data_IF_515098320572
#
_entry.id   IF_515098320572
#
_cell.length_a   1.000
_cell.length_b   1.000
_cell.length_c   1.000
_cell.angle_alpha   90.00
_cell.angle_beta   90.00
_cell.angle_gamma   90.00
#
_symmetry.space_group_name_H-M   'P 1'
#
loop_
_entity.id
_entity.type
_entity.pdbx_description
1 polymer ?
#
# COMPACT_ATOMS: atom_id res chain seq x y z
N UNK A 1 -4.19 -58.42 6.92
CA UNK A 1 -3.08 -56.96 7.62
C UNK A 1 -3.17 -56.42 6.47
N UNK A 2 -3.71 -55.07 6.24
CA UNK A 2 -3.72 -53.83 5.20
C UNK A 2 -2.80 -52.88 6.08
N UNK A 3 -1.24 -52.85 5.89
CA UNK A 3 -0.80 -51.51 6.53
C UNK A 3 -1.28 -50.22 5.25
N UNK A 4 -1.89 -49.68 5.85
CA UNK A 4 -2.12 -48.05 5.58
C UNK A 4 -0.44 -47.31 5.88
N UNK A 5 -0.29 -46.78 4.44
CA UNK A 5 0.53 -46.32 4.90
C UNK A 5 0.40 -44.71 4.81
N UNK A 6 0.78 -44.16 6.13
CA UNK A 6 0.04 -42.94 6.23
C UNK A 6 1.20 -41.90 5.76
N UNK A 7 0.96 -40.90 4.46
CA UNK A 7 1.81 -40.24 3.97
C UNK A 7 2.21 -38.68 4.50
N UNK A 8 2.90 -38.86 5.44
CA UNK A 8 3.33 -37.06 6.52
C UNK A 8 3.87 -36.54 4.75
N UNK A 9 2.85 -35.45 4.70
CA UNK A 9 3.25 -34.37 4.15
C UNK A 9 4.02 -33.49 4.51
N UNK A 10 5.61 -33.84 4.36
CA UNK A 10 6.53 -32.62 5.04
C UNK A 10 6.23 -31.33 4.39
N UNK A 11 5.17 -30.41 4.95
CA UNK A 11 5.31 -29.26 4.18
C UNK A 11 6.42 -28.45 4.68
N UNK A 12 7.50 -28.47 3.59
CA UNK A 12 8.71 -27.32 3.51
C UNK A 12 8.39 -26.38 3.94
N UNK A 13 8.74 -25.49 4.86
CA UNK A 13 8.81 -24.18 5.39
C UNK A 13 9.44 -23.29 4.72
N UNK A 14 9.07 -22.44 3.90
CA UNK A 14 9.50 -21.76 2.65
C UNK A 14 10.22 -20.58 3.83
N UNK A 15 11.44 -19.70 3.46
CA UNK A 15 11.94 -18.92 4.24
C UNK A 15 11.23 -17.64 4.69
N UNK A 16 11.12 -17.07 5.21
CA UNK A 16 10.10 -15.80 5.31
C UNK A 16 11.13 -14.74 4.50
N UNK A 17 10.91 -14.48 3.52
CA UNK A 17 11.73 -13.41 2.54
C UNK A 17 11.20 -11.98 3.30
N UNK A 18 12.42 -11.36 3.21
CA UNK A 18 12.12 -9.88 4.00
C UNK A 18 11.81 -9.10 2.76
N UNK A 19 11.40 -7.60 2.72
CA UNK A 19 11.11 -6.94 1.74
C UNK A 19 12.43 -6.58 0.88
N UNK A 20 12.21 -6.21 -0.56
CA UNK A 20 13.39 -6.02 -1.15
C UNK A 20 12.99 -4.91 -1.67
N UNK A 21 14.35 -3.87 -0.69
CA UNK A 21 14.16 -2.11 -0.97
C UNK A 21 15.03 -1.75 -1.57
N UNK A 22 15.00 -0.89 -2.59
CA UNK A 22 16.06 0.12 -3.00
C UNK A 22 16.76 1.11 -2.09
N UNK A 23 18.14 0.84 -2.18
CA UNK A 23 18.92 1.96 -1.28
C UNK A 23 18.19 3.15 -1.57
N UNK A 24 17.81 4.01 -2.18
CA UNK A 24 17.42 5.05 -2.18
C UNK A 24 16.28 5.97 -1.80
N UNK A 25 15.48 4.70 -0.77
CA UNK A 25 14.04 4.87 -0.72
C UNK A 25 14.31 3.74 0.59
N UNK A 26 15.56 3.47 1.18
CA UNK A 26 15.54 2.36 2.40
C UNK A 26 14.92 2.71 3.56
N UNK A 27 15.30 3.84 4.07
CA UNK A 27 14.82 4.93 5.42
C UNK A 27 13.35 5.09 5.20
N UNK A 28 12.78 5.95 4.64
CA UNK A 28 11.48 5.48 3.93
C UNK A 28 10.52 4.77 4.27
N UNK A 29 10.59 4.04 3.49
CA UNK A 29 10.11 2.53 3.29
C UNK A 29 10.06 1.72 4.02
N UNK A 30 11.31 1.75 5.00
CA UNK A 30 11.63 1.08 6.31
C UNK A 30 10.79 1.45 7.41
N UNK A 31 10.94 3.15 7.41
CA UNK A 31 10.02 3.76 8.91
C UNK A 31 8.55 3.36 8.19
N UNK A 32 8.44 3.55 7.50
CA UNK A 32 6.49 3.32 6.86
C UNK A 32 6.24 1.60 7.31
N UNK A 33 7.37 0.64 6.78
CA UNK A 33 6.86 -0.93 7.24
C UNK A 33 7.10 -1.16 8.55
N UNK A 34 7.53 -0.08 9.65
CA UNK A 34 8.17 0.01 10.98
C UNK A 34 6.37 -0.33 11.81
N UNK A 35 5.57 0.73 11.42
CA UNK A 35 3.86 0.50 11.46
C UNK A 35 3.25 -0.85 10.90
N UNK A 36 3.63 -1.50 10.15
CA UNK A 36 3.54 -3.10 9.78
C UNK A 36 4.12 -4.34 10.16
N UNK A 37 4.62 -4.33 11.49
CA UNK A 37 5.24 -4.95 11.80
C UNK A 37 4.21 -6.98 11.19
N UNK A 38 3.63 -6.94 11.28
CA UNK A 38 2.85 -8.49 10.76
C UNK A 38 3.48 -8.25 8.91
N UNK A 39 3.83 -7.20 8.24
CA UNK A 39 4.10 -7.41 6.88
C UNK A 39 6.00 -7.30 7.11
N UNK A 40 6.41 -7.48 7.72
CA UNK A 40 8.04 -7.40 7.84
C UNK A 40 8.10 -9.25 7.25
N UNK A 41 7.45 -9.63 7.69
CA UNK A 41 8.17 -11.28 6.99
C UNK A 41 7.52 -11.64 5.76
N UNK A 42 6.22 -10.88 4.83
CA UNK A 42 6.60 -11.23 3.49
C UNK A 42 7.02 -10.71 2.74
N UNK A 43 7.16 -11.64 1.54
CA UNK A 43 8.35 -11.13 0.26
C UNK A 43 7.05 -9.82 -0.40
N UNK A 44 7.80 -8.41 0.33
CA UNK A 44 7.34 -7.24 -0.70
C UNK A 44 8.15 -7.32 -1.36
N UNK A 45 8.21 -6.63 -2.79
CA UNK A 45 9.52 -5.92 -3.72
C UNK A 45 9.12 -4.31 -3.75
N UNK A 46 10.07 -3.89 -3.27
CA UNK A 46 9.73 -2.35 -3.55
C UNK A 46 10.41 -1.37 -5.13
N UNK A 47 9.97 -1.67 -6.20
CA UNK A 47 10.73 -1.41 -7.41
C UNK A 47 9.99 0.03 -8.27
N UNK A 48 11.26 0.39 -8.64
CA UNK A 48 10.73 1.66 -9.89
C UNK A 48 10.56 1.07 -11.02
N UNK A 49 9.55 2.02 -11.82
CA UNK A 49 9.41 2.00 -13.09
C UNK A 49 9.10 3.25 -14.32
N UNK A 50 9.46 3.04 -15.06
CA UNK A 50 9.35 4.83 -15.80
C UNK A 50 7.72 5.15 -15.94
N UNK A 51 7.19 4.51 -15.98
CA UNK A 51 5.41 4.67 -16.25
C UNK A 51 4.39 3.89 -15.70
N UNK A 52 3.96 4.36 -14.54
CA UNK A 52 2.31 3.91 -13.98
C UNK A 52 1.35 5.12 -14.10
N UNK A 53 0.27 4.38 -14.76
CA UNK A 53 -0.48 5.07 -15.37
C UNK A 53 -1.82 5.66 -13.72
N UNK A 54 -2.02 6.93 -13.96
CA UNK A 54 -2.65 7.32 -12.99
C UNK A 54 -2.36 7.17 -11.51
N UNK A 55 -1.05 6.89 -11.48
CA UNK A 55 -1.06 6.91 -9.78
C UNK A 55 0.27 7.63 -9.33
N UNK A 56 1.17 7.79 -8.34
CA UNK A 56 2.44 7.68 -7.97
C UNK A 56 2.70 6.61 -7.98
N UNK A 57 2.60 5.21 -6.83
CA UNK A 57 2.57 4.07 -6.27
C UNK A 57 1.43 3.16 -6.70
N UNK A 58 1.57 2.31 -6.75
CA UNK A 58 0.62 0.69 -7.03
C UNK A 58 1.42 -0.24 -5.88
N UNK A 59 0.71 -0.86 -5.19
CA UNK A 59 0.64 -2.12 -4.30
C UNK A 59 -0.19 -3.23 -5.10
N UNK A 60 0.51 -4.11 -5.79
CA UNK A 60 -0.17 -5.21 -6.33
C UNK A 60 0.29 -6.64 -5.97
N UNK A 61 -0.36 -7.69 -5.48
CA UNK A 61 -0.37 -8.90 -5.80
C UNK A 61 0.59 -9.42 -6.64
N UNK A 62 2.17 -10.22 -6.35
CA UNK A 62 2.57 -11.06 -7.55
C UNK A 62 1.67 -12.16 -8.22
N UNK A 63 0.90 -12.20 -9.37
CA UNK A 63 -0.07 -13.33 -9.47
C UNK A 63 0.94 -14.66 -9.42
N UNK A 64 1.81 -14.69 -9.94
CA UNK A 64 2.61 -16.20 -9.99
C UNK A 64 2.81 -16.79 -8.04
N UNK A 65 2.65 -15.61 -7.36
CA UNK A 65 2.87 -16.27 -6.05
C UNK A 65 0.81 -16.05 -5.50
N UNK A 66 -0.51 -15.87 -6.01
CA UNK A 66 -1.65 -15.24 -5.57
C UNK A 66 -2.26 -16.50 -5.14
N UNK A 67 -2.07 -18.10 -5.64
CA UNK A 67 -2.61 -18.77 -5.37
C UNK A 67 -1.83 -19.69 -4.45
N UNK A 68 -0.51 -18.91 -3.43
CA UNK A 68 0.11 -19.91 -2.67
C UNK A 68 -0.96 -19.68 -1.32
N UNK A 69 -0.05 -20.00 -0.14
CA UNK A 69 -1.08 -20.05 1.05
C UNK A 69 -1.04 -18.35 1.58
N UNK A 70 -1.39 -17.64 2.14
CA UNK A 70 -1.39 -16.45 2.22
C UNK A 70 0.05 -15.98 3.00
N UNK A 71 0.37 -16.43 3.70
CA UNK A 71 1.72 -16.06 4.23
C UNK A 71 3.21 -16.43 3.36
N UNK A 72 2.96 -17.26 2.35
CA UNK A 72 3.78 -16.94 1.21
C UNK A 72 3.49 -16.30 0.02
N UNK A 73 2.10 -15.49 0.26
CA UNK A 73 2.09 -14.68 -0.97
C UNK A 73 2.91 -13.64 -1.23
N UNK A 74 3.72 -13.14 -2.73
CA UNK A 74 4.39 -11.82 -2.68
C UNK A 74 3.94 -10.81 -3.08
N UNK A 75 4.12 -10.15 -3.06
CA UNK A 75 3.18 -8.75 -3.22
C UNK A 75 5.02 -7.49 -3.77
N UNK A 76 4.45 -6.86 -4.53
CA UNK A 76 5.18 -5.69 -5.04
C UNK A 76 4.39 -3.96 -4.91
N UNK A 77 4.98 -3.35 -4.79
CA UNK A 77 5.10 -1.76 -4.62
C UNK A 77 5.92 -1.21 -5.54
N UNK A 78 4.90 -0.77 -6.99
CA UNK A 78 5.94 0.09 -7.65
C UNK A 78 5.67 1.15 -7.76
N UNK A 79 6.50 2.01 -7.72
CA UNK A 79 6.85 3.67 -7.60
C UNK A 79 7.27 4.11 -8.94
N UNK A 80 6.96 5.05 -9.54
CA UNK A 80 6.96 5.81 -10.64
C UNK A 80 8.27 6.35 -10.07
N UNK A 81 9.53 6.28 -11.17
CA UNK A 81 10.78 6.74 -10.89
C UNK A 81 10.63 8.45 -10.73
N UNK A 82 9.42 8.82 -11.56
CA UNK A 82 9.94 10.42 -11.38
C UNK A 82 8.01 10.66 -11.54
N UNK A 83 7.57 11.85 -10.94
CA UNK A 83 6.27 12.20 -11.33
C UNK A 83 6.04 13.60 -12.09
N UNK A 84 5.60 14.07 -12.40
CA UNK A 84 4.90 15.01 -12.99
C UNK A 84 4.19 16.31 -12.22
N UNK A 85 4.88 17.28 -12.06
CA UNK A 85 4.72 18.21 -11.09
C UNK A 85 4.86 19.98 -12.17
N UNK A 86 3.53 19.84 -12.67
CA UNK A 86 3.26 21.39 -13.66
C UNK A 86 4.27 20.77 -14.55
N UNK A 87 5.21 21.37 -14.94
CA UNK A 87 5.88 21.57 -16.14
C UNK A 87 7.52 21.03 -15.94
N UNK A 88 7.73 20.39 -14.74
CA UNK A 88 8.50 19.75 -14.04
C UNK A 88 8.61 18.13 -14.41
N UNK A 89 9.30 17.55 -14.40
CA UNK A 89 9.63 16.40 -13.65
C UNK A 89 10.03 16.30 -12.67
N UNK A 90 9.86 15.71 -11.58
CA UNK A 90 10.63 15.61 -10.27
C UNK A 90 10.82 13.96 -9.70
N UNK A 91 12.10 13.24 -9.77
CA UNK A 91 12.91 11.80 -9.64
C UNK A 91 11.69 11.82 -7.87
N UNK A 92 11.00 10.73 -7.67
CA UNK A 92 9.77 10.52 -6.33
C UNK A 92 10.73 10.46 -5.67
N UNK A 93 12.32 9.71 -5.30
CA UNK A 93 12.87 9.91 -4.10
C UNK A 93 13.60 10.86 -3.81
N UNK A 94 13.41 11.78 -4.62
CA UNK A 94 13.53 13.69 -4.55
C UNK A 94 12.46 14.54 -3.46
N UNK A 95 11.65 13.19 -2.94
CA UNK A 95 10.28 14.29 -2.92
C UNK A 95 10.62 14.06 -1.03
N UNK A 96 9.79 15.08 -0.01
CA UNK A 96 9.98 15.38 1.02
C UNK A 96 10.08 13.80 1.78
N UNK A 97 10.83 13.44 2.57
CA UNK A 97 11.13 11.98 3.31
C UNK A 97 9.61 11.61 3.98
N UNK A 98 8.77 12.28 4.66
CA UNK A 98 7.32 12.26 5.66
C UNK A 98 6.49 12.04 4.15
N UNK A 99 6.20 12.86 3.30
CA UNK A 99 5.63 12.70 1.94
C UNK A 99 5.47 11.07 1.53
N UNK A 100 6.86 10.46 1.57
CA UNK A 100 7.48 9.42 0.81
C UNK A 100 6.88 8.33 2.00
N UNK A 101 7.17 8.73 3.52
CA UNK A 101 6.72 7.44 4.46
C UNK A 101 4.87 7.26 4.27
N UNK A 102 4.28 8.52 4.16
CA UNK A 102 2.87 8.53 4.16
C UNK A 102 2.54 7.61 2.75
N UNK A 103 3.49 7.77 1.49
CA UNK A 103 2.63 7.16 0.43
C UNK A 103 2.87 5.92 0.87
N UNK A 104 4.02 5.24 1.14
CA UNK A 104 4.31 4.10 1.06
C UNK A 104 3.19 3.48 2.49
N UNK A 105 3.06 4.32 3.40
CA UNK A 105 1.87 3.81 4.39
C UNK A 105 0.62 3.19 3.83
N UNK A 106 0.56 4.40 2.75
CA UNK A 106 -0.92 4.17 1.99
C UNK A 106 -0.89 2.71 1.44
N UNK A 107 0.31 2.15 0.44
CA UNK A 107 0.41 1.15 0.16
C UNK A 107 0.46 -0.35 0.71
N UNK A 108 1.04 0.15 2.16
CA UNK A 108 1.21 -0.99 2.33
C UNK A 108 -0.51 -1.30 3.26
N UNK A 109 -1.28 0.02 3.44
CA UNK A 109 -2.41 -0.67 3.85
C UNK A 109 -3.37 -1.71 2.57
N UNK A 110 -3.33 -1.51 1.34
CA UNK A 110 -3.68 -1.99 0.58
C UNK A 110 -3.39 -3.52 0.62
N UNK A 111 -1.62 -3.50 0.83
CA UNK A 111 -1.23 -5.20 0.90
C UNK A 111 -1.68 -5.92 2.63
N UNK A 112 -1.94 -4.71 3.47
CA UNK A 112 -2.63 -5.27 4.36
C UNK A 112 -4.01 -5.55 4.40
N UNK A 113 -4.66 -4.91 3.15
CA UNK A 113 -6.04 -5.60 3.11
C UNK A 113 -6.18 -6.69 1.81
N UNK A 114 -5.23 -7.09 1.27
CA UNK A 114 -5.06 -8.03 0.18
C UNK A 114 -4.65 -9.56 1.20
N UNK A 115 -3.85 -9.41 2.39
CA UNK A 115 -3.87 -10.37 3.00
C UNK A 115 -5.39 -10.89 3.90
N UNK A 116 -6.19 -10.50 3.79
CA UNK A 116 -7.12 -10.50 4.50
C UNK A 116 -8.09 -10.97 3.35
N UNK A 117 -7.76 -11.23 2.21
CA UNK A 117 -8.26 -12.04 1.18
C UNK A 117 -7.89 -13.03 0.47
N UNK A 118 -9.35 -13.96 0.02
CA UNK A 118 -8.91 -15.27 -1.02
C UNK A 118 -8.13 -14.94 -2.16
N UNK A 119 -7.83 -15.82 -2.89
CA UNK A 119 -6.95 -15.64 -4.01
C UNK A 119 -8.10 -15.10 -5.57
N UNK A 120 -9.42 -15.80 -5.40
CA UNK A 120 -10.30 -15.64 -6.37
C UNK A 120 -10.84 -13.88 -5.54
N UNK A 121 -11.27 -13.69 -4.27
CA UNK A 121 -11.67 -12.42 -3.72
C UNK A 121 -10.50 -11.23 -4.51
N UNK A 122 -9.17 -11.60 -4.49
CA UNK A 122 -8.31 -10.69 -4.85
C UNK A 122 -8.28 -10.64 -6.70
N UNK A 123 -8.37 -11.53 -7.04
CA UNK A 123 -9.13 -11.22 -8.50
C UNK A 123 -10.12 -10.83 -8.83
N UNK A 124 -10.77 -11.03 -8.81
CA UNK A 124 -12.01 -10.03 -8.72
C UNK A 124 -11.92 -8.75 -7.92
N UNK A 125 -11.23 -8.48 -7.02
CA UNK A 125 -11.13 -7.51 -6.65
C UNK A 125 -10.51 -6.37 -7.70
N UNK A 126 -9.28 -7.21 -8.23
CA UNK A 126 -8.24 -6.32 -9.31
C UNK A 126 -9.26 -5.77 -10.57
N UNK A 127 -10.09 -6.91 -10.69
CA UNK A 127 -10.90 -6.35 -12.15
C UNK A 127 -12.11 -5.22 -11.52
N UNK A 128 -12.90 -5.41 -10.48
CA UNK A 128 -13.61 -4.58 -9.48
C UNK A 128 -13.18 -3.21 -10.15
N UNK A 129 -11.42 -2.98 -9.48
CA UNK A 129 -10.86 -1.67 -9.30
C UNK A 129 -10.83 -0.97 -10.74
N UNK A 130 -10.47 -1.67 -11.56
CA UNK A 130 -10.38 -1.29 -12.99
C UNK A 130 -11.70 -0.74 -13.55
N UNK A 131 -12.75 -1.53 -13.04
CA UNK A 131 -14.67 -0.97 -14.13
C UNK A 131 -15.33 -0.45 -13.30
N UNK A 132 -14.80 0.24 -11.85
CA UNK A 132 -15.88 1.00 -11.01
C UNK A 132 -15.30 2.15 -10.13
N UNK A 133 -15.65 3.21 -10.26
CA UNK A 133 -15.45 4.16 -9.80
C UNK A 133 -15.58 4.37 -8.55
N UNK A 134 -16.88 3.61 -8.20
CA UNK A 134 -17.44 3.05 -6.48
C UNK A 134 -16.34 2.53 -5.58
N UNK A 135 -16.00 1.30 -6.69
CA UNK A 135 -15.32 0.24 -6.20
C UNK A 135 -13.70 0.87 -6.09
N UNK A 136 -13.10 1.75 -6.40
CA UNK A 136 -11.89 2.20 -6.58
C UNK A 136 -11.93 3.41 -5.05
N UNK A 137 -13.06 4.32 -4.87
CA UNK A 137 -13.25 5.05 -3.74
C UNK A 137 -13.37 4.33 -2.14
N UNK A 138 -13.88 3.11 -2.52
CA UNK A 138 -14.00 1.91 -1.53
C UNK A 138 -12.70 1.76 -1.04
N UNK A 139 -11.62 1.21 -2.06
CA UNK A 139 -10.46 0.73 -1.93
C UNK A 139 -9.32 1.61 -1.55
N UNK A 140 -9.33 3.02 -1.99
CA UNK A 140 -8.75 3.96 -1.43
C UNK A 140 -8.75 4.43 -0.50
N UNK A 141 -9.95 4.74 0.19
CA UNK A 141 -10.54 4.96 1.65
C UNK A 141 -9.85 4.04 2.48
N UNK A 142 -10.54 2.14 2.05
CA UNK A 142 -10.25 1.57 3.24
C UNK A 142 -8.39 1.72 3.51
N UNK A 143 -7.60 1.97 2.24
CA UNK A 143 -5.80 1.79 2.69
C UNK A 143 -5.41 2.70 3.55
N UNK A 144 -6.18 3.80 3.12
CA UNK A 144 -5.86 5.39 4.05
C UNK A 144 -6.65 5.49 5.71
N UNK A 145 -7.76 4.30 5.79
CA UNK A 145 -8.14 3.61 6.90
C UNK A 145 -7.58 2.64 7.83
N UNK A 146 -6.96 2.02 7.32
CA UNK A 146 -5.85 1.43 7.64
C UNK A 146 -4.43 1.61 7.98
N UNK A 147 -4.00 2.90 7.37
CA UNK A 147 -2.64 3.24 7.79
C UNK A 147 -2.43 4.46 8.68
N UNK A 148 -4.15 5.09 8.82
CA UNK A 148 -4.81 5.56 10.23
C UNK A 148 -4.93 4.85 11.21
N UNK A 149 -5.77 3.77 11.45
CA UNK A 149 -5.46 2.60 12.55
C UNK A 149 -3.90 2.30 12.98
N UNK A 150 -3.08 1.88 11.89
CA UNK A 150 -1.59 2.08 12.31
C UNK A 150 -0.84 3.19 12.57
N UNK A 151 -1.38 4.26 12.99
CA UNK A 151 -1.00 5.29 13.41
C UNK A 151 0.29 6.18 12.52
N UNK A 152 -0.39 5.86 11.39
CA UNK A 152 0.54 7.01 10.17
C UNK A 152 -0.29 8.05 9.81
N UNK A 153 -1.44 8.78 10.51
CA UNK A 153 -2.33 9.62 10.29
C UNK A 153 -1.55 10.76 10.16
N UNK A 154 -0.48 11.04 10.44
CA UNK A 154 0.43 12.02 10.54
C UNK A 154 0.55 12.49 9.50
N UNK A 155 1.56 11.33 8.68
CA UNK A 155 2.77 10.99 7.39
C UNK A 155 1.22 11.36 6.78
N UNK A 156 0.24 10.51 6.35
CA UNK A 156 -1.06 10.54 5.58
C UNK A 156 -1.71 11.90 5.20
N UNK A 157 -1.41 12.73 6.07
CA UNK A 157 -1.80 14.33 6.45
C UNK A 157 -0.91 15.27 5.57
N UNK A 158 -0.09 14.71 5.94
CA UNK A 158 1.63 15.65 5.12
C UNK A 158 1.90 15.09 3.80
N UNK A 159 1.30 13.97 3.13
CA UNK A 159 1.15 13.32 1.91
C UNK A 159 0.18 14.13 1.11
N UNK A 160 -1.05 14.30 1.57
CA UNK A 160 -1.97 14.51 1.07
C UNK A 160 -2.31 16.63 1.18
N UNK A 161 -1.86 17.14 2.21
CA UNK A 161 -0.86 18.62 1.73
C UNK A 161 -0.42 18.53 0.48
N UNK A 162 0.48 18.35 0.80
CA UNK A 162 2.19 18.05 -0.25
C UNK A 162 0.91 17.89 -1.93
N UNK A 163 0.15 17.05 -2.29
CA UNK A 163 -0.59 16.70 -3.78
C UNK A 163 -1.22 18.01 -3.53
N UNK A 164 -2.58 18.83 -2.51
CA UNK A 164 -3.65 19.10 -2.48
C UNK A 164 -2.70 21.04 -2.75
N UNK A 165 -2.09 21.28 -1.90
CA UNK A 165 -1.55 22.61 -1.88
C UNK A 165 -0.50 23.01 -2.71
N UNK A 166 0.00 21.93 -2.99
CA UNK A 166 1.18 22.73 -4.42
C UNK A 166 0.44 22.32 -5.81
N UNK A 167 0.72 24.23 -5.76
CA UNK A 167 0.08 24.92 -7.21
C UNK A 167 0.31 23.51 -8.83
N UNK A 168 1.84 24.02 -8.69
CA UNK A 168 2.03 22.90 -10.00
C UNK A 168 1.75 21.36 -9.74
N UNK A 169 0.95 20.97 -8.82
CA UNK A 169 0.30 19.40 -9.06
C UNK A 169 -0.43 19.57 -9.95
N UNK A 170 -1.06 18.77 -11.17
CA UNK A 170 -1.76 18.66 -12.12
C UNK A 170 -3.30 18.79 -11.83
N UNK A 171 -4.35 19.43 -11.77
CA UNK A 171 -5.34 19.75 -11.46
C UNK A 171 -6.22 18.37 -11.42
N UNK A 172 -6.03 17.52 -12.66
CA UNK A 172 -6.95 16.24 -12.80
C UNK A 172 -6.57 14.72 -11.89
N UNK A 173 -5.26 15.48 -11.18
CA UNK A 173 -4.24 14.89 -10.18
C UNK A 173 -5.12 14.82 -8.79
N UNK A 174 -5.26 15.87 -8.61
CA UNK A 174 -5.78 16.64 -7.19
C UNK A 174 -7.46 16.14 -6.99
N UNK A 175 -8.12 16.33 -8.68
CA UNK A 175 -9.51 16.06 -8.43
C UNK A 175 -10.18 14.20 -8.28
N UNK A 176 -8.62 13.75 -8.88
CA UNK A 176 -8.58 12.01 -8.46
C UNK A 176 -8.31 11.96 -6.81
N UNK A 177 -7.78 12.79 -6.23
CA UNK A 177 -7.44 12.45 -4.33
C UNK A 177 -8.77 13.01 -4.02
N UNK A 178 -9.20 13.78 -4.36
CA UNK A 178 -10.21 14.43 -3.84
C UNK A 178 -11.56 13.41 -4.15
N UNK A 179 -11.64 13.14 -5.07
CA UNK A 179 -12.32 12.05 -5.97
C UNK A 179 -12.92 10.91 -4.16
N UNK A 180 -11.70 10.18 -4.87
CA UNK A 180 -11.80 8.79 -4.02
C UNK A 180 -11.27 8.82 -2.68
N UNK A 181 -10.56 9.53 -2.11
CA UNK A 181 -10.15 9.09 -1.05
C UNK A 181 -10.43 10.48 0.37
N UNK A 182 -10.51 10.12 1.41
CA UNK A 182 -10.73 10.68 2.45
C UNK A 182 -10.01 12.07 2.71
N UNK A 183 -10.80 12.93 2.41
CA UNK A 183 -10.49 14.20 2.78
C UNK A 183 -9.13 14.67 3.80
N UNK A 184 -8.25 15.75 4.76
CA UNK A 184 -7.74 15.68 5.63
C UNK A 184 -8.22 15.37 6.72
N UNK A 185 -9.57 16.50 7.01
CA UNK A 185 -10.59 16.58 8.01
C UNK A 185 -11.19 15.44 8.42
N UNK A 186 -11.49 14.02 7.66
CA UNK A 186 -11.71 12.86 7.66
C UNK A 186 -10.73 12.03 8.46
N UNK A 187 -9.81 12.24 8.11
CA UNK A 187 -8.29 11.46 8.41
C UNK A 187 -8.24 11.95 9.89
N UNK A 188 -8.21 13.55 10.13
CA UNK A 188 -8.58 14.01 11.69
C UNK A 188 -9.66 13.46 12.60
N UNK A 189 -10.65 13.32 12.04
CA UNK A 189 -11.39 12.62 12.58
C UNK A 189 -11.47 11.07 12.96
N UNK A 190 -10.71 10.50 12.23
CA UNK A 190 -10.32 9.06 12.29
C UNK A 190 -9.31 8.91 13.10
N UNK A 191 -8.34 9.90 13.55
CA UNK A 191 -7.14 9.83 14.37
C UNK A 191 -7.98 10.20 15.61
N UNK A 192 -8.77 11.10 15.86
CA UNK A 192 -9.49 11.35 16.95
C UNK A 192 -10.63 10.32 17.83
N UNK A 193 -11.41 9.42 16.69
CA UNK A 193 -12.00 8.37 17.49
C UNK A 193 -11.29 7.06 17.53
N UNK A 194 -9.47 7.20 17.58
CA UNK A 194 -8.71 6.03 18.00
C UNK A 194 -8.10 6.52 19.19
N UNK A 195 -7.73 8.16 19.80
CA UNK A 195 -7.59 8.58 20.68
C UNK A 195 -8.32 8.30 21.54
N UNK A 196 -9.56 8.53 21.50
CA UNK A 196 -10.71 8.34 21.91
C UNK A 196 -11.04 6.90 22.39
N UNK A 197 -10.84 6.14 22.21
CA UNK A 197 -10.96 4.73 21.79
C UNK A 197 -9.95 3.80 22.56
N UNK A 198 -8.48 4.37 22.69
CA UNK A 198 -7.71 3.60 23.56
C UNK A 198 -7.38 4.63 24.88
N UNK A 199 -8.08 5.58 25.30
CA UNK A 199 -8.25 6.12 26.24
C UNK A 199 -9.66 5.54 26.98
N UNK A 200 -9.85 4.58 26.95
CA UNK A 200 -10.95 4.04 27.68
C UNK A 200 -10.52 2.50 28.10
#
# INVERSE_FOLDING_TARGET
>A
MLLLASTVLFMATTPLEEPSIPKAIEKEAKTALSYYPELKKLPIEFKFKDTIKKSTMQAQPKFRRLFKPKNQRGYVILINDKIRIGNKEIRTRDLPSDVLIGWFGHELGHIKDYQHRSALNLLFFGIRYLLSSNYIKGAERRADSIAVAKGMGPYILKTKAFILENADVPEPYKNRILEFYPSPEEIMHMIDELEAGESK
#
